data_IF_565962693614
#
_entry.id   IF_565962693614
#
_cell.length_a   1.000
_cell.length_b   1.000
_cell.length_c   1.000
_cell.angle_alpha   90.00
_cell.angle_beta   90.00
_cell.angle_gamma   90.00
#
_symmetry.space_group_name_H-M   'P 1'
#
loop_
_entity.id
_entity.type
_entity.pdbx_description
1 polymer ?
#
# COMPACT_ATOMS: atom_id res chain seq x y z
N UNK A 1 44.57 -16.21 -0.96
CA UNK A 1 44.57 -15.15 -0.98
C UNK A 1 44.00 -14.39 -2.10
N UNK A 2 43.50 -13.20 -2.36
CA UNK A 2 42.59 -12.34 -3.62
C UNK A 2 40.83 -12.88 -3.43
N UNK A 3 40.13 -12.23 -2.21
CA UNK A 3 39.33 -11.91 -1.96
C UNK A 3 39.23 -10.48 -1.24
N UNK A 4 39.95 -9.63 -1.48
CA UNK A 4 40.06 -8.45 -0.96
C UNK A 4 39.58 -6.71 -1.54
N UNK A 5 39.63 -7.28 -3.19
CA UNK A 5 39.71 -5.45 -3.57
C UNK A 5 38.51 -5.10 -4.25
N UNK A 6 37.30 -5.31 -3.87
CA UNK A 6 36.05 -5.16 -4.47
C UNK A 6 35.75 -4.03 -3.51
N UNK A 7 35.97 -4.10 -2.12
CA UNK A 7 35.42 -3.20 -1.15
C UNK A 7 36.10 -1.86 -0.81
N UNK A 8 37.59 -1.12 -1.52
CA UNK A 8 38.05 -0.22 -2.10
C UNK A 8 37.63 0.87 -2.83
N UNK A 9 36.98 0.33 -4.02
CA UNK A 9 36.80 1.61 -4.67
C UNK A 9 35.16 2.19 -4.13
N UNK A 10 34.28 1.63 -3.50
CA UNK A 10 33.21 2.80 -3.45
C UNK A 10 33.30 3.83 -2.19
N UNK A 11 34.51 3.88 -1.71
CA UNK A 11 34.50 5.08 0.10
C UNK A 11 35.34 6.14 -1.48
N UNK A 12 35.73 6.18 -2.45
CA UNK A 12 36.04 7.81 -2.86
C UNK A 12 35.67 8.36 -3.82
N UNK A 13 34.15 7.91 -3.97
CA UNK A 13 32.71 8.99 -4.36
C UNK A 13 32.21 10.06 -3.76
N UNK A 14 32.38 9.44 -2.06
CA UNK A 14 31.49 10.03 -1.45
C UNK A 14 32.27 11.67 -0.43
N UNK A 15 33.47 11.41 -0.73
CA UNK A 15 34.76 12.05 -0.22
C UNK A 15 34.65 13.70 -1.19
N UNK A 16 34.01 13.53 -2.09
CA UNK A 16 34.07 14.88 -3.70
C UNK A 16 32.54 15.75 -3.23
N UNK A 17 31.77 15.80 -2.44
CA UNK A 17 30.97 16.91 -2.07
C UNK A 17 30.42 17.72 -0.85
N UNK A 18 31.51 17.37 -0.23
CA UNK A 18 32.21 18.20 1.21
C UNK A 18 33.33 18.69 1.59
N UNK A 19 33.84 19.88 0.42
CA UNK A 19 35.10 20.72 0.40
C UNK A 19 34.85 21.62 -0.78
N UNK A 20 33.65 22.51 -0.44
CA UNK A 20 33.78 23.74 -1.50
C UNK A 20 32.91 25.13 -0.32
N UNK A 21 33.54 25.00 0.64
CA UNK A 21 33.04 25.93 1.76
C UNK A 21 34.68 26.35 2.72
N UNK A 22 35.47 26.75 2.07
CA UNK A 22 36.31 27.61 2.69
C UNK A 22 37.27 28.45 1.67
N UNK A 23 37.91 29.64 1.62
CA UNK A 23 38.98 30.44 1.16
C UNK A 23 38.56 31.15 -0.47
N UNK A 24 38.27 32.49 -0.42
CA UNK A 24 39.01 33.89 -1.27
C UNK A 24 38.48 34.45 -0.51
N UNK A 25 39.57 35.49 0.34
CA UNK A 25 40.08 36.63 -0.05
C UNK A 25 39.49 38.06 -0.22
N UNK A 26 39.34 38.81 0.65
CA UNK A 26 40.22 40.29 0.84
C UNK A 26 39.49 40.95 -0.07
N UNK A 27 38.93 42.21 0.96
CA UNK A 27 38.95 43.76 0.60
C UNK A 27 38.00 44.84 -0.60
N UNK A 28 37.14 45.49 -0.03
CA UNK A 28 36.20 46.32 -1.28
C UNK A 28 36.51 47.52 -1.74
N UNK A 29 35.90 48.09 -2.81
CA UNK A 29 35.79 49.30 -2.56
C UNK A 29 34.30 49.74 -2.88
N UNK A 30 33.47 50.93 -2.15
CA UNK A 30 32.64 52.16 -2.69
C UNK A 30 31.00 51.63 -2.67
N UNK A 31 30.50 52.19 -2.36
CA UNK A 31 28.70 52.54 -2.35
C UNK A 31 28.51 53.11 -3.56
N UNK A 32 27.45 52.83 -3.84
CA UNK A 32 26.23 53.63 -5.17
C UNK A 32 24.58 52.49 -4.52
N UNK A 33 23.83 53.57 -4.09
CA UNK A 33 22.53 53.28 -4.38
C UNK A 33 21.77 52.58 -5.43
N UNK A 34 20.89 51.53 -5.09
CA UNK A 34 19.57 51.44 -5.55
C UNK A 34 18.50 51.09 -4.86
N UNK A 35 17.39 51.00 -4.00
CA UNK A 35 15.87 50.56 -4.22
C UNK A 35 15.83 49.19 -4.37
N UNK A 36 15.90 48.32 -3.44
CA UNK A 36 14.63 47.07 -3.95
C UNK A 36 13.57 47.26 -2.41
N UNK A 37 12.69 46.89 -2.81
CA UNK A 37 11.74 46.81 -1.84
C UNK A 37 11.26 45.66 -1.35
N UNK A 38 11.78 45.39 -0.23
CA UNK A 38 11.22 44.73 0.80
C UNK A 38 9.74 44.74 1.65
N UNK A 39 8.94 43.47 1.23
CA UNK A 39 8.04 43.71 2.29
C UNK A 39 8.22 42.72 3.35
N UNK A 40 8.29 43.56 4.46
CA UNK A 40 8.47 43.21 5.53
C UNK A 40 6.85 41.64 5.73
N UNK A 41 7.42 40.72 6.30
CA UNK A 41 6.40 39.75 6.96
C UNK A 41 6.68 39.35 8.26
N UNK A 42 5.68 40.33 9.05
CA UNK A 42 5.42 40.23 10.29
C UNK A 42 5.39 38.64 10.79
N UNK A 43 6.28 37.58 11.55
CA UNK A 43 6.24 36.74 12.23
C UNK A 43 5.50 37.21 13.80
N UNK A 44 4.06 37.10 13.79
CA UNK A 44 3.63 36.75 15.58
C UNK A 44 4.10 35.69 16.23
N UNK A 45 4.75 36.14 16.92
CA UNK A 45 4.89 34.67 18.52
C UNK A 45 3.57 34.67 19.06
N UNK A 46 3.56 33.33 19.48
CA UNK A 46 2.28 32.99 19.96
C UNK A 46 2.74 33.43 21.80
N UNK A 47 2.37 33.77 22.38
CA UNK A 47 2.99 34.08 23.62
C UNK A 47 1.66 32.63 24.55
N UNK A 48 2.30 31.54 25.25
CA UNK A 48 1.79 31.10 26.56
C UNK A 48 1.32 32.09 27.14
N UNK A 49 0.32 31.95 28.11
CA UNK A 49 -0.55 32.75 29.80
C UNK A 49 -1.71 33.14 29.16
N UNK A 50 -2.51 32.57 29.41
CA UNK A 50 -4.12 32.57 30.56
C UNK A 50 -4.34 31.91 31.34
N UNK A 51 -4.56 32.32 32.67
CA UNK A 51 -4.79 31.57 33.71
C UNK A 51 -5.85 32.52 34.13
N UNK A 52 -6.72 31.96 33.91
CA UNK A 52 -8.47 32.11 34.83
C UNK A 52 -9.65 31.11 33.78
N UNK A 53 -9.55 30.05 34.30
CA UNK A 53 -11.35 29.51 34.05
C UNK A 53 -11.24 28.51 35.60
N UNK A 54 -12.30 29.06 36.82
CA UNK A 54 -12.24 28.57 38.15
C UNK A 54 -12.81 27.25 38.05
N UNK A 55 -12.58 25.87 38.78
CA UNK A 55 -13.14 25.15 39.74
C UNK A 55 -14.91 24.80 39.09
N UNK A 56 -15.00 23.11 38.94
CA UNK A 56 -15.39 22.33 40.05
C UNK A 56 -15.22 20.90 40.55
N UNK A 57 -14.97 20.71 41.74
CA UNK A 57 -14.10 19.72 41.99
C UNK A 57 -15.92 18.41 42.54
N UNK A 58 -15.80 17.93 42.16
CA UNK A 58 -16.16 16.42 43.17
C UNK A 58 -16.93 15.27 42.44
N UNK A 59 -16.16 14.10 43.08
CA UNK A 59 -17.18 12.41 43.16
C UNK A 59 -17.69 12.14 41.68
N UNK A 60 -16.52 10.85 40.99
CA UNK A 60 -17.32 9.65 41.87
C UNK A 60 -16.14 8.16 41.27
N UNK A 61 -15.38 8.32 42.68
CA UNK A 61 -14.15 6.75 42.28
C UNK A 61 -15.31 5.67 43.12
N UNK A 62 -16.01 5.71 43.04
CA UNK A 62 -17.00 4.50 43.34
C UNK A 62 -18.18 3.55 42.48
N UNK A 63 -17.44 2.70 41.65
CA UNK A 63 -18.38 1.69 41.42
C UNK A 63 -17.16 0.91 40.09
N UNK A 64 -15.88 0.82 40.75
CA UNK A 64 -15.25 -0.27 40.48
C UNK A 64 -15.85 -1.83 40.92
N UNK A 65 -16.52 -2.26 40.33
CA UNK A 65 -16.73 -3.67 40.26
C UNK A 65 -18.01 -4.15 40.35
N UNK A 66 -18.53 -5.21 38.99
CA UNK A 66 -19.60 -5.87 38.65
C UNK A 66 -20.65 -4.93 37.30
N UNK A 67 -19.75 -5.17 36.41
CA UNK A 67 -20.82 -5.14 34.84
C UNK A 67 -19.62 -5.69 34.21
N UNK A 68 -19.48 -6.90 33.87
CA UNK A 68 -19.58 -7.85 32.96
C UNK A 68 -21.13 -7.78 32.05
N UNK A 69 -20.68 -7.03 31.05
CA UNK A 69 -21.85 -6.88 29.94
C UNK A 69 -20.80 -7.39 28.43
N UNK A 70 -20.68 -8.43 27.77
CA UNK A 70 -20.48 -8.61 26.44
C UNK A 70 -20.96 -7.45 25.55
N UNK A 71 -19.90 -6.84 25.54
CA UNK A 71 -20.16 -5.53 23.54
C UNK A 71 -19.30 -6.38 22.93
N UNK A 72 -19.37 -6.91 22.33
CA UNK A 72 -19.26 -7.48 20.34
C UNK A 72 -19.12 -6.45 19.87
N UNK A 73 -17.81 -5.75 19.96
CA UNK A 73 -17.20 -4.62 18.59
C UNK A 73 -17.36 -5.42 17.79
N UNK A 74 -17.85 -4.88 16.94
CA UNK A 74 -18.01 -5.20 15.40
C UNK A 74 -16.52 -5.80 14.93
N UNK A 75 -16.35 -7.11 14.24
CA UNK A 75 -15.23 -6.77 13.22
C UNK A 75 -15.88 -6.45 11.82
N UNK A 76 -15.38 -5.07 11.18
CA UNK A 76 -16.14 -4.99 10.01
C UNK A 76 -15.13 -6.58 8.96
N UNK A 77 -15.80 -7.77 9.17
CA UNK A 77 -15.93 -8.99 8.06
C UNK A 77 -15.83 -8.72 6.70
N UNK A 78 -15.16 -9.04 5.97
CA UNK A 78 -15.71 -9.22 4.31
C UNK A 78 -17.04 -9.89 4.55
N UNK A 79 -17.59 -9.14 4.25
CA UNK A 79 -19.19 -9.61 4.39
C UNK A 79 -19.13 -10.43 2.58
N UNK A 80 -19.55 -11.33 2.24
CA UNK A 80 -19.95 -11.55 1.44
C UNK A 80 -18.85 -12.37 0.47
N UNK A 81 -18.27 -13.20 1.15
CA UNK A 81 -17.85 -14.33 0.16
C UNK A 81 -18.72 -15.31 1.16
N UNK A 82 -19.62 -15.98 -0.27
CA UNK A 82 -20.40 -17.54 0.54
C UNK A 82 -19.60 -18.03 1.50
N UNK A 83 -20.25 -18.21 2.56
CA UNK A 83 -19.26 -19.38 3.50
C UNK A 83 -19.09 -20.57 2.52
N UNK A 84 -17.79 -20.95 2.08
CA UNK A 84 -17.13 -21.71 1.76
C UNK A 84 -17.68 -23.20 2.31
N UNK A 85 -18.81 -23.82 2.04
CA UNK A 85 -18.91 -25.24 2.54
C UNK A 85 -17.83 -25.97 2.44
N UNK A 86 -17.92 -26.75 3.99
CA UNK A 86 -16.13 -27.45 4.39
C UNK A 86 -15.78 -28.16 3.40
N UNK A 87 -15.23 -27.84 2.04
CA UNK A 87 -14.81 -28.47 0.79
C UNK A 87 -13.32 -28.47 1.51
N UNK A 88 -12.91 -29.69 1.19
CA UNK A 88 -11.69 -30.25 1.92
C UNK A 88 -10.38 -29.03 1.26
N UNK A 89 -9.40 -28.87 1.89
CA UNK A 89 -8.32 -28.07 1.40
C UNK A 89 -7.76 -27.96 0.00
N UNK A 90 -7.38 -29.76 -0.23
CA UNK A 90 -7.55 -30.05 -1.44
C UNK A 90 -7.93 -29.45 -2.34
N UNK A 91 -9.59 -28.94 -2.55
CA UNK A 91 -10.58 -28.70 -3.43
C UNK A 91 -10.47 -27.10 -3.41
N UNK A 92 -10.21 -26.69 -2.27
CA UNK A 92 -9.29 -24.82 -2.10
C UNK A 92 -8.72 -24.56 -3.14
N UNK A 93 -7.33 -25.64 -2.85
CA UNK A 93 -6.22 -25.46 -3.85
C UNK A 93 -6.53 -25.43 -5.11
N UNK A 94 -7.16 -26.56 -5.44
CA UNK A 94 -7.48 -26.71 -7.30
C UNK A 94 -8.01 -26.43 -7.73
N UNK A 95 -9.04 -25.25 -6.76
CA UNK A 95 -10.01 -24.05 -7.66
C UNK A 95 -9.06 -23.16 -7.43
N UNK A 96 -7.99 -22.54 -6.93
CA UNK A 96 -7.11 -21.53 -7.06
C UNK A 96 -6.65 -21.76 -7.99
N UNK A 97 -5.56 -22.77 -8.13
CA UNK A 97 -4.71 -23.13 -9.44
C UNK A 97 -5.68 -22.89 -10.72
N UNK A 98 -6.62 -23.32 -11.04
CA UNK A 98 -7.33 -22.87 -11.98
C UNK A 98 -8.17 -21.87 -12.41
N UNK A 99 -7.55 -20.99 -11.15
CA UNK A 99 -8.17 -19.28 -11.48
C UNK A 99 -6.62 -18.58 -11.35
N UNK A 100 -5.43 -19.47 -11.12
CA UNK A 100 -4.08 -19.01 -11.42
C UNK A 100 -3.47 -19.17 -13.05
N UNK A 101 -3.85 -20.46 -13.61
CA UNK A 101 -4.30 -21.09 -14.90
C UNK A 101 -4.80 -19.99 -15.96
N UNK A 102 -6.19 -19.56 -15.42
CA UNK A 102 -6.74 -18.56 -16.44
C UNK A 102 -5.77 -17.36 -16.38
N UNK A 103 -5.55 -16.87 -15.51
CA UNK A 103 -3.85 -15.89 -15.68
C UNK A 103 -3.06 -15.23 -16.55
N UNK A 104 -2.60 -16.94 -16.62
CA UNK A 104 -1.46 -17.83 -17.48
C UNK A 104 -0.15 -16.66 -17.40
N UNK A 105 -0.15 -16.54 -16.54
CA UNK A 105 1.11 -15.78 -15.77
C UNK A 105 2.27 -16.75 -15.91
N UNK A 106 3.52 -16.09 -16.48
CA UNK A 106 4.65 -16.74 -16.86
C UNK A 106 5.65 -16.85 -15.90
N UNK A 107 6.32 -18.19 -15.71
CA UNK A 107 7.59 -18.19 -14.56
C UNK A 107 8.34 -16.79 -14.20
N UNK A 108 9.04 -16.10 -13.45
CA UNK A 108 9.75 -15.31 -13.31
C UNK A 108 8.91 -13.75 -13.74
N UNK A 109 7.36 -14.10 -13.79
CA UNK A 109 6.28 -13.20 -13.50
C UNK A 109 5.94 -12.82 -12.00
N UNK A 110 5.50 -11.53 -12.38
CA UNK A 110 4.35 -11.00 -11.15
C UNK A 110 2.77 -10.86 -11.44
N UNK A 111 2.74 -11.45 -10.30
CA UNK A 111 0.99 -11.31 -10.06
C UNK A 111 1.03 -10.33 -8.63
N UNK A 112 -0.62 -9.47 -8.84
CA UNK A 112 -1.03 -9.16 -7.79
C UNK A 112 -2.33 -9.24 -7.63
N UNK A 113 -2.45 -9.31 -6.00
CA UNK A 113 -3.80 -9.88 -5.80
C UNK A 113 -4.05 -9.26 -4.16
N UNK A 114 -5.53 -9.01 -3.95
CA UNK A 114 -6.10 -8.60 -3.17
C UNK A 114 -6.59 -9.31 -1.61
N UNK A 115 -6.64 -9.23 -0.98
CA UNK A 115 -7.44 -10.40 0.30
C UNK A 115 -6.33 -10.85 1.00
N UNK A 116 -5.26 -10.92 0.51
CA UNK A 116 -4.34 -11.89 1.01
C UNK A 116 -4.21 -12.27 1.78
N UNK A 117 -4.46 -11.91 3.15
CA UNK A 117 -4.69 -12.69 4.29
C UNK A 117 -5.95 -13.35 4.55
N UNK A 118 -6.67 -13.59 3.74
CA UNK A 118 -7.99 -14.69 3.17
C UNK A 118 -7.38 -16.35 3.18
N UNK A 119 -8.43 -17.47 3.58
CA UNK A 119 -7.39 -18.53 3.01
C UNK A 119 -7.51 -18.75 1.35
N UNK A 120 -8.03 -18.31 0.50
CA UNK A 120 -7.87 -17.85 -0.86
C UNK A 120 -6.16 -17.52 -1.41
N UNK A 121 -6.35 -16.18 -0.48
CA UNK A 121 -4.92 -15.43 -0.67
C UNK A 121 -3.87 -16.08 -0.33
N UNK A 122 -4.12 -16.99 0.60
CA UNK A 122 -2.88 -17.43 1.39
C UNK A 122 -2.69 -18.92 0.57
N UNK A 123 -3.23 -19.36 -0.05
CA UNK A 123 -3.47 -20.45 -1.56
C UNK A 123 -2.76 -20.09 -2.57
N UNK A 124 -3.19 -18.53 -2.82
CA UNK A 124 -2.31 -18.04 -3.90
C UNK A 124 -0.96 -18.04 -3.79
N UNK A 125 -0.65 -17.27 -2.68
CA UNK A 125 0.80 -17.00 -2.49
C UNK A 125 1.46 -18.13 -2.40
N UNK A 126 1.16 -19.41 -1.51
CA UNK A 126 1.90 -20.40 -1.67
C UNK A 126 2.08 -21.40 -3.18
N UNK A 127 0.84 -21.18 -4.16
CA UNK A 127 0.56 -21.70 -5.29
C UNK A 127 1.49 -20.74 -6.31
N UNK A 128 1.99 -19.72 -6.21
CA UNK A 128 2.59 -18.89 -7.04
C UNK A 128 4.07 -19.34 -6.73
N UNK A 129 4.31 -19.11 -5.42
CA UNK A 129 5.95 -19.44 -5.49
C UNK A 129 6.20 -20.93 -5.74
N UNK A 130 5.24 -21.55 -5.45
CA UNK A 130 5.21 -23.21 -6.52
C UNK A 130 5.66 -22.95 -7.64
N UNK A 131 4.84 -22.24 -8.35
CA UNK A 131 4.77 -21.60 -9.59
C UNK A 131 6.26 -20.79 -9.98
N UNK A 132 6.88 -20.24 -9.33
CA UNK A 132 8.07 -19.38 -9.64
C UNK A 132 7.75 -18.14 -9.81
N UNK A 133 6.23 -17.62 -9.36
CA UNK A 133 5.62 -16.13 -9.72
C UNK A 133 6.15 -15.11 -8.39
N UNK A 134 6.54 -14.32 -8.62
CA UNK A 134 6.56 -13.11 -7.93
C UNK A 134 5.18 -12.25 -7.04
N UNK A 135 4.98 -12.34 -6.15
CA UNK A 135 3.53 -11.72 -5.57
C UNK A 135 3.25 -10.13 -4.83
N UNK A 136 2.51 -9.46 -5.12
CA UNK A 136 2.16 -8.33 -4.64
C UNK A 136 0.78 -8.96 -3.72
N UNK A 137 0.84 -8.84 -2.72
CA UNK A 137 -0.47 -9.29 -1.41
C UNK A 137 -0.79 -8.00 -1.10
N UNK A 138 -1.67 -7.67 -1.56
CA UNK A 138 -2.69 -6.33 -0.45
C UNK A 138 -2.95 -6.73 -0.04
N UNK A 139 -3.61 -6.40 1.88
CA UNK A 139 -4.48 -7.02 2.92
C UNK A 139 -4.87 -5.30 3.42
N UNK A 140 -6.06 -5.55 3.70
CA UNK A 140 -6.35 -4.65 4.56
C UNK A 140 -5.95 -3.99 6.19
N UNK A 141 -6.19 -2.65 5.80
CA UNK A 141 -5.05 -2.04 6.97
C UNK A 141 -5.99 -2.04 8.59
N UNK A 142 -5.47 -3.09 9.47
CA UNK A 142 -6.26 -3.41 10.72
C UNK A 142 -5.04 -3.77 11.95
N UNK A 143 -5.71 -3.67 13.08
CA UNK A 143 -4.47 -3.79 14.38
C UNK A 143 -4.10 -5.45 14.08
N UNK A 144 -2.41 -5.52 14.21
CA UNK A 144 -2.09 -7.12 13.64
C UNK A 144 -1.98 -6.88 12.20
N UNK A 145 -1.37 -5.96 11.27
CA UNK A 145 -1.04 -6.18 10.08
C UNK A 145 0.65 -6.14 10.11
N UNK A 146 1.24 -5.66 10.83
CA UNK A 146 2.66 -6.02 11.30
C UNK A 146 2.77 -7.91 11.22
N UNK A 147 2.39 -8.25 11.99
CA UNK A 147 2.60 -9.99 11.99
C UNK A 147 1.93 -10.56 11.10
N UNK A 148 0.63 -9.73 10.09
CA UNK A 148 0.23 -10.69 9.03
C UNK A 148 0.77 -10.67 7.81
N UNK A 149 1.78 -9.42 7.91
CA UNK A 149 3.09 -9.06 6.71
C UNK A 149 3.66 -10.34 6.95
N UNK A 150 4.62 -10.64 8.23
CA UNK A 150 5.22 -11.64 8.78
C UNK A 150 5.01 -13.34 8.45
N UNK A 151 3.61 -13.38 8.27
CA UNK A 151 2.73 -14.74 8.28
C UNK A 151 2.46 -14.94 6.74
N UNK A 152 2.14 -13.68 6.00
CA UNK A 152 2.19 -14.05 4.48
C UNK A 152 3.52 -14.47 4.13
N UNK A 153 4.49 -13.48 4.40
CA UNK A 153 5.76 -13.61 4.24
C UNK A 153 6.70 -15.13 4.39
N UNK A 154 5.99 -15.50 5.46
CA UNK A 154 7.00 -17.10 5.62
C UNK A 154 6.15 -18.04 5.06
N UNK A 155 4.56 -17.82 4.46
CA UNK A 155 4.44 -18.92 3.60
C UNK A 155 4.87 -18.73 1.96
N UNK A 156 5.63 -17.64 1.80
CA UNK A 156 6.28 -17.48 0.55
C UNK A 156 5.81 -16.32 -0.02
N UNK A 157 5.21 -15.19 0.46
CA UNK A 157 5.08 -13.55 -0.33
C UNK A 157 6.11 -12.66 -0.25
N UNK A 158 6.33 -12.40 -1.83
CA UNK A 158 7.27 -11.67 -1.89
C UNK A 158 7.36 -10.18 -1.12
N UNK A 159 6.01 -10.00 -1.69
CA UNK A 159 5.84 -8.78 -1.33
C UNK A 159 4.28 -8.14 -0.83
N UNK A 160 4.35 -8.12 0.45
CA UNK A 160 3.02 -7.87 1.01
C UNK A 160 2.72 -6.20 1.39
N UNK A 161 1.73 -5.65 1.35
CA UNK A 161 1.46 -4.26 1.25
C UNK A 161 0.03 -4.02 1.82
N UNK A 162 -0.32 -2.88 3.01
CA UNK A 162 -1.16 -2.74 3.03
C UNK A 162 -2.05 -1.94 2.38
N UNK A 163 -3.08 -1.81 2.53
CA UNK A 163 -3.96 -1.06 1.19
C UNK A 163 -3.55 0.57 1.56
N UNK A 164 -3.31 1.07 2.55
CA UNK A 164 -2.74 2.42 3.00
C UNK A 164 -1.61 2.76 1.71
N UNK A 165 -0.75 1.68 1.95
CA UNK A 165 0.61 1.82 1.00
C UNK A 165 -0.28 1.74 -0.39
N UNK A 166 -0.95 1.52 -1.25
CA UNK A 166 -1.66 1.20 -2.70
C UNK A 166 -2.10 3.00 -2.79
N UNK A 167 -2.30 3.46 -2.12
CA UNK A 167 -2.72 4.75 -1.89
C UNK A 167 -1.42 5.50 -2.46
N UNK A 168 -0.38 5.79 -2.05
CA UNK A 168 1.04 6.14 -1.98
C UNK A 168 1.55 6.33 -3.42
N UNK A 169 2.42 7.01 -3.62
CA UNK A 169 3.30 6.72 -4.92
C UNK A 169 4.44 5.90 -5.12
N UNK A 170 4.81 5.59 -3.80
CA UNK A 170 5.23 4.47 -3.67
C UNK A 170 5.03 2.90 -4.60
N UNK A 171 3.54 2.70 -4.12
CA UNK A 171 2.71 1.58 -4.72
C UNK A 171 3.23 1.71 -6.24
N UNK A 172 3.07 3.02 -6.86
CA UNK A 172 2.52 3.22 -8.84
C UNK A 172 3.99 2.84 -9.14
N UNK A 173 5.72 3.21 -8.06
CA UNK A 173 6.74 3.13 -8.17
C UNK A 173 6.91 1.23 -8.45
N UNK A 174 6.50 0.62 -7.46
CA UNK A 174 6.82 -0.66 -7.76
C UNK A 174 6.12 -1.65 -8.72
N UNK A 175 4.78 -1.02 -8.74
CA UNK A 175 3.75 -1.18 -9.97
C UNK A 175 5.10 -1.16 -11.25
N UNK A 176 5.79 -0.40 -11.21
CA UNK A 176 5.87 0.49 -12.56
C UNK A 176 7.25 -0.74 -12.60
N UNK A 177 8.30 -0.94 -11.80
CA UNK A 177 8.92 -1.87 -11.32
C UNK A 177 9.01 -3.03 -11.76
N UNK A 178 8.34 -3.83 -11.02
CA UNK A 178 7.47 -4.88 -11.10
C UNK A 178 6.52 -5.60 -12.45
N UNK A 179 6.24 -4.82 -13.24
CA UNK A 179 5.35 -4.89 -14.32
C UNK A 179 4.66 -6.42 -13.94
N UNK A 180 3.33 -6.14 -13.32
CA UNK A 180 2.69 -7.10 -12.94
C UNK A 180 1.73 -7.86 -14.23
N UNK A 181 2.29 -8.90 -14.78
CA UNK A 181 0.98 -9.24 -16.07
C UNK A 181 -0.26 -9.54 -15.75
N UNK A 182 -0.74 -10.02 -14.89
CA UNK A 182 -2.08 -10.13 -13.97
C UNK A 182 -2.28 -9.68 -12.79
N UNK A 183 -3.54 -9.35 -12.40
CA UNK A 183 -4.01 -9.17 -11.49
C UNK A 183 -5.15 -10.02 -10.89
N UNK A 184 -5.77 -10.19 -9.66
CA UNK A 184 -6.66 -11.08 -8.85
C UNK A 184 -7.29 -10.48 -7.68
N UNK A 185 -8.59 -9.93 -8.11
CA UNK A 185 -9.41 -9.38 -7.26
C UNK A 185 -10.83 -10.59 -6.81
N UNK A 186 -10.57 -10.23 -5.37
CA UNK A 186 -11.52 -11.37 -4.19
C UNK A 186 -12.16 -9.92 -3.80
N UNK A 187 -12.33 -8.87 -4.68
CA UNK A 187 -13.13 -7.89 -3.14
C UNK A 187 -13.99 -6.57 -4.44
N UNK A 188 -14.90 -6.10 -3.91
CA UNK A 188 -15.76 -4.93 -4.68
C UNK A 188 -15.15 -3.52 -4.49
N UNK A 189 -14.07 -3.14 -3.92
CA UNK A 189 -14.06 -1.55 -3.33
C UNK A 189 -12.79 -1.26 -3.49
N UNK A 190 -12.14 0.02 -2.73
CA UNK A 190 -11.06 0.41 -3.22
C UNK A 190 -9.81 -0.59 -3.51
N UNK A 191 -9.52 -1.61 -2.79
CA UNK A 191 -8.55 -2.63 -3.16
C UNK A 191 -8.81 -3.24 -4.59
N UNK A 192 -10.31 -3.39 -5.31
CA UNK A 192 -10.03 -4.03 -6.60
C UNK A 192 -9.45 -2.82 -7.83
N UNK A 193 -9.77 -1.62 -7.43
CA UNK A 193 -8.76 0.10 -8.03
C UNK A 193 -7.95 -0.26 -8.00
N UNK A 194 -6.96 -0.33 -6.63
CA UNK A 194 -5.58 -0.96 -6.48
C UNK A 194 -5.33 -2.23 -7.21
N UNK A 195 -5.72 -3.09 -7.48
CA UNK A 195 -5.32 -4.43 -8.12
C UNK A 195 -4.94 -3.74 -9.64
N UNK A 196 -6.45 -3.44 -10.20
CA UNK A 196 -6.29 -3.51 -11.85
C UNK A 196 -5.32 -2.04 -11.98
N UNK A 197 -5.26 -0.74 -11.07
CA UNK A 197 -4.63 -0.09 -11.27
C UNK A 197 -2.59 -0.32 -11.18
N UNK A 198 -2.44 -1.83 -10.75
CA UNK A 198 -0.91 -2.32 -10.28
C UNK A 198 -0.78 -2.76 -11.94
N UNK A 199 -1.87 -3.64 -12.44
CA UNK A 199 -1.70 -4.77 -13.49
C UNK A 199 -1.34 -3.78 -14.96
N UNK A 200 -0.24 -4.28 -15.40
CA UNK A 200 0.53 -3.31 -16.54
C UNK A 200 -0.59 -3.06 -18.16
N UNK A 201 -0.42 -2.04 -18.44
CA UNK A 201 -1.37 -2.04 -20.06
C UNK A 201 -1.15 -3.20 -20.85
N UNK A 202 -2.42 -4.09 -21.07
CA UNK A 202 -2.55 -5.01 -22.20
C UNK A 202 -2.09 -6.44 -21.16
N UNK A 203 -1.89 -6.13 -19.50
CA UNK A 203 -2.36 -7.51 -19.07
C UNK A 203 -3.58 -7.74 -18.56
N UNK A 204 -3.98 -9.28 -17.89
CA UNK A 204 -4.92 -9.95 -17.61
C UNK A 204 -5.50 -9.85 -16.03
N UNK A 205 -6.68 -8.83 -15.88
CA UNK A 205 -7.51 -8.90 -14.87
C UNK A 205 -8.75 -9.67 -14.43
N UNK A 206 -8.38 -10.57 -13.16
CA UNK A 206 -9.32 -11.77 -13.05
C UNK A 206 -10.38 -11.11 -11.50
N UNK A 207 -11.73 -11.28 -11.75
CA UNK A 207 -12.59 -10.96 -10.35
C UNK A 207 -12.79 -12.48 -10.48
N UNK A 208 -12.85 -12.95 -9.03
CA UNK A 208 -13.77 -14.00 -8.61
C UNK A 208 -14.65 -13.93 -7.48
N UNK A 209 -15.82 -14.79 -7.73
CA UNK A 209 -17.14 -14.53 -6.63
C UNK A 209 -17.48 -12.98 -6.30
N UNK A 210 -17.04 -11.94 -7.22
CA UNK A 210 -17.44 -10.75 -6.60
C UNK A 210 -17.93 -10.18 -8.41
N UNK A 211 -19.02 -8.74 -7.99
CA UNK A 211 -19.60 -8.37 -8.85
C UNK A 211 -18.84 -7.09 -8.59
N UNK A 212 -18.07 -6.10 -9.50
CA UNK A 212 -17.73 -4.95 -9.53
C UNK A 212 -18.55 -3.75 -9.64
N UNK A 213 -18.89 -2.98 -8.57
CA UNK A 213 -19.59 -1.73 -8.89
C UNK A 213 -19.84 -1.05 -9.92
N UNK A 214 -21.32 -0.40 -10.03
CA UNK A 214 -20.97 0.58 -11.82
C UNK A 214 -19.70 1.31 -11.57
N UNK A 215 -19.17 2.01 -10.36
CA UNK A 215 -18.04 3.09 -10.83
C UNK A 215 -17.19 2.60 -10.43
N UNK A 216 -15.70 2.95 -10.52
CA UNK A 216 -14.45 2.42 -9.68
C UNK A 216 -14.30 3.64 -8.55
N UNK A 217 -13.89 2.95 -7.37
CA UNK A 217 -13.85 3.49 -6.34
C UNK A 217 -12.36 3.77 -6.24
N UNK A 218 -12.38 5.36 -6.10
CA UNK A 218 -11.42 6.55 -5.82
C UNK A 218 -11.39 7.15 -4.75
N UNK A 219 -10.01 7.22 -4.32
CA UNK A 219 -9.97 8.42 -2.72
C UNK A 219 -9.67 9.48 -3.04
N UNK A 220 -9.93 10.29 -2.51
CA UNK A 220 -9.64 12.12 -2.81
C UNK A 220 -10.90 12.74 -3.54
N UNK A 221 -10.30 13.96 -3.61
CA UNK A 221 -10.77 15.05 -4.57
C UNK A 221 -12.86 14.31 -5.36
N UNK A 222 -13.57 15.16 -5.34
CA UNK A 222 -14.61 14.59 -5.91
C UNK A 222 -13.59 14.45 -7.95
N UNK A 223 -13.94 13.51 -7.85
CA UNK A 223 -13.74 12.96 -9.48
C UNK A 223 -14.74 12.73 -10.05
N UNK A 224 -15.32 13.07 -11.79
CA UNK A 224 -16.64 12.32 -12.30
C UNK A 224 -16.34 11.30 -11.94
N UNK A 225 -18.02 10.16 -11.58
CA UNK A 225 -17.27 9.10 -11.11
C UNK A 225 -17.32 8.52 -12.98
N UNK A 226 -16.21 7.48 -12.57
CA UNK A 226 -15.61 6.70 -14.16
C UNK A 226 -16.12 5.37 -13.96
N UNK A 227 -17.04 4.78 -15.18
CA UNK A 227 -17.03 3.61 -15.56
C UNK A 227 -16.08 2.41 -15.13
N UNK A 228 -16.40 1.29 -14.75
CA UNK A 228 -15.07 -0.05 -14.81
C UNK A 228 -15.16 -0.25 -16.02
N UNK A 229 -16.15 -0.30 -16.73
CA UNK A 229 -16.03 -0.90 -18.69
C UNK A 229 -14.85 0.20 -18.93
N UNK A 230 -14.94 1.61 -18.58
CA UNK A 230 -14.29 3.03 -19.20
C UNK A 230 -12.53 2.80 -19.13
N UNK A 231 -12.62 2.37 -17.35
CA UNK A 231 -11.10 2.23 -17.04
C UNK A 231 -10.33 0.68 -17.79
N UNK A 232 -11.34 -0.22 -17.72
CA UNK A 232 -10.80 -1.19 -18.19
C UNK A 232 -10.59 -0.60 -19.67
N UNK A 233 -11.18 -0.58 -20.28
CA UNK A 233 -10.82 -0.28 -21.69
C UNK A 233 -9.78 1.01 -22.29
N UNK A 234 -9.14 1.46 -21.54
CA UNK A 234 -8.37 2.49 -21.46
C UNK A 234 -6.91 1.99 -21.00
N UNK A 235 -7.22 0.80 -20.19
CA UNK A 235 -5.86 0.06 -19.83
C UNK A 235 -5.44 -1.14 -20.69
N UNK A 236 -6.66 -1.19 -21.45
CA UNK A 236 -6.47 -1.88 -22.49
C UNK A 236 -6.48 -3.80 -21.55
N UNK A 237 -6.74 -3.80 -20.79
CA UNK A 237 -7.15 -5.02 -19.69
C UNK A 237 -7.68 -6.24 -20.43
N UNK A 238 -6.96 -7.31 -20.37
CA UNK A 238 -8.18 -8.36 -20.38
C UNK A 238 -8.75 -9.14 -19.39
N UNK A 239 -10.13 -9.58 -19.46
CA UNK A 239 -10.76 -9.20 -18.13
C UNK A 239 -11.84 -10.39 -18.36
N UNK A 240 -11.50 -11.09 -16.87
CA UNK A 240 -12.10 -12.53 -16.16
C UNK A 240 -12.71 -12.43 -15.85
N UNK A 241 -14.45 -12.69 -15.43
CA UNK A 241 -15.07 -12.97 -14.72
C UNK A 241 -15.43 -14.32 -14.18
N UNK A 242 -14.73 -15.02 -12.83
CA UNK A 242 -15.56 -15.75 -12.73
C UNK A 242 -15.85 -16.30 -11.00
#
# INVERSE_FOLDING_TARGET
LLIRDTIVQNRRVLATKQTNALALLTTPPSASSQNLNTRRVQFQTWSENDPNLYSDQTNNEENMQSFRRLIAVGHHHCAGIRSFSTSDSASLRKNVASLLDSLSVKPGGTLVHNCGDSEIGKVVIQLAKERNLQTISIIEDKPGTPDTIEELKALGGDIVVPESYTKTWYMKRLSNELNPSAGLNLSDGYQATAVCKAVVSGGTFLTYGKKLPKHVAYEGAARKPIEWSAFLKEKKLKVLNM
#
